data_IF_654512942897
#
_entry.id   IF_654512942897
#
_cell.length_a   1.000
_cell.length_b   1.000
_cell.length_c   1.000
_cell.angle_alpha   90.00
_cell.angle_beta   90.00
_cell.angle_gamma   90.00
#
_symmetry.space_group_name_H-M   'P 1'
#
loop_
_entity.id
_entity.type
_entity.pdbx_description
1 polymer ?
#
# COMPACT_ATOMS: atom_id res chain seq x y z
N UNK A 1 6.04 -1.84 7.70
CA UNK A 1 4.68 -1.86 6.44
C UNK A 1 3.91 -0.82 6.47
N UNK A 2 2.93 -0.95 7.20
CA UNK A 2 1.98 0.09 7.63
C UNK A 2 1.91 1.38 7.84
N UNK A 3 3.08 1.71 8.12
CA UNK A 3 3.67 3.24 8.57
C UNK A 3 3.97 3.66 6.91
N UNK A 4 4.49 2.66 6.35
CA UNK A 4 4.87 3.46 4.82
C UNK A 4 3.74 3.43 4.11
N UNK A 5 2.77 2.88 4.11
CA UNK A 5 1.54 3.30 3.19
C UNK A 5 1.21 3.95 3.41
N UNK A 6 0.56 4.48 4.43
CA UNK A 6 -0.41 5.02 4.93
C UNK A 6 0.16 6.48 4.87
N UNK A 7 1.74 6.77 5.19
CA UNK A 7 2.21 7.72 5.06
C UNK A 7 2.81 8.24 3.50
N UNK A 8 2.63 7.38 2.54
CA UNK A 8 2.51 7.59 1.28
C UNK A 8 1.29 8.34 0.85
N UNK A 9 0.39 8.36 1.49
CA UNK A 9 -0.93 9.39 0.87
C UNK A 9 -0.93 10.68 -0.09
N UNK A 10 -0.75 10.69 -1.16
CA UNK A 10 -0.55 11.71 -1.48
C UNK A 10 0.60 12.64 -1.47
N UNK A 11 1.88 12.31 -1.38
CA UNK A 11 3.19 12.55 -1.20
C UNK A 11 4.03 12.35 -2.47
N UNK A 12 4.96 13.15 -2.22
CA UNK A 12 6.10 12.49 -3.26
C UNK A 12 6.83 11.77 -2.48
N UNK A 13 6.97 10.43 -2.41
CA UNK A 13 7.80 9.12 -1.88
C UNK A 13 9.43 9.64 -1.62
N UNK A 14 10.13 10.02 -2.59
CA UNK A 14 11.54 10.55 -2.22
C UNK A 14 11.83 11.53 -1.19
N UNK A 15 10.85 12.34 -1.63
CA UNK A 15 11.48 13.63 -0.90
C UNK A 15 10.40 13.50 0.74
N UNK A 16 9.15 13.24 0.55
CA UNK A 16 8.44 13.22 2.06
C UNK A 16 8.49 12.26 3.01
N UNK A 17 7.85 11.08 2.43
CA UNK A 17 7.50 9.60 2.47
C UNK A 17 8.94 8.51 2.58
N UNK A 18 9.71 8.42 2.29
CA UNK A 18 11.31 8.24 2.01
C UNK A 18 11.89 8.45 4.01
N UNK A 19 12.36 9.85 4.28
CA UNK A 19 12.90 10.48 5.19
C UNK A 19 11.85 10.10 6.52
N UNK A 20 10.70 10.38 5.96
CA UNK A 20 9.64 9.38 7.72
C UNK A 20 9.48 7.97 7.94
N UNK A 21 9.59 7.27 7.15
CA UNK A 21 9.41 6.10 6.89
C UNK A 21 11.15 5.53 7.76
N UNK A 22 12.05 6.28 7.34
CA UNK A 22 13.32 5.97 7.72
C UNK A 22 13.59 6.82 9.10
N UNK A 23 13.29 7.24 9.94
CA UNK A 23 13.07 7.84 11.05
C UNK A 23 12.07 7.22 11.97
N UNK A 24 11.17 6.87 11.03
CA UNK A 24 10.18 5.80 12.06
C UNK A 24 11.09 4.24 12.07
N UNK A 25 11.92 3.82 11.37
CA UNK A 25 12.31 2.49 11.42
C UNK A 25 13.35 2.81 12.69
N UNK A 26 14.24 4.06 12.28
CA UNK A 26 15.60 4.26 13.44
C UNK A 26 14.68 4.56 15.04
N UNK A 27 13.50 4.72 15.03
CA UNK A 27 12.63 4.72 16.49
C UNK A 27 12.46 3.37 17.05
N UNK A 28 13.05 2.36 16.28
CA UNK A 28 12.67 1.05 17.44
C UNK A 28 11.38 0.35 16.44
N UNK A 29 11.74 -1.28 16.64
CA UNK A 29 10.29 -2.12 16.74
C UNK A 29 9.37 -1.84 15.71
N UNK A 30 9.61 -2.09 13.88
CA UNK A 30 8.45 -1.88 12.96
C UNK A 30 7.36 -2.64 13.23
N UNK A 31 6.75 -3.64 14.09
CA UNK A 31 6.11 -3.99 14.01
C UNK A 31 4.90 -3.97 14.20
N UNK A 32 3.56 -5.11 14.14
CA UNK A 32 2.28 -4.47 13.76
C UNK A 32 1.97 -4.08 15.20
N UNK A 33 2.81 -4.67 16.46
CA UNK A 33 2.14 -4.72 17.54
C UNK A 33 2.57 -3.51 18.25
N UNK A 34 3.52 -2.71 18.27
CA UNK A 34 3.90 -1.40 18.56
C UNK A 34 3.08 -0.34 18.03
N UNK A 35 2.76 -0.76 16.66
CA UNK A 35 1.95 0.65 15.77
C UNK A 35 0.38 0.19 16.02
N UNK A 36 -0.05 -1.10 17.04
CA UNK A 36 -1.50 -0.98 17.30
C UNK A 36 -1.66 -0.62 18.82
N UNK A 37 -0.26 -0.75 19.22
CA UNK A 37 -0.58 -0.61 21.15
C UNK A 37 0.04 1.32 21.44
N UNK A 38 0.70 1.48 20.42
CA UNK A 38 1.32 3.04 20.60
C UNK A 38 0.81 3.93 20.26
N UNK A 39 0.61 5.41 20.71
CA UNK A 39 0.05 6.83 20.19
C UNK A 39 1.63 6.83 19.24
N UNK A 40 0.71 7.03 17.98
CA UNK A 40 1.88 7.45 16.73
C UNK A 40 2.11 8.87 16.69
N UNK A 41 2.94 9.58 17.70
CA UNK A 41 2.98 11.39 17.79
C UNK A 41 3.37 12.06 16.45
N UNK A 42 2.18 12.89 16.24
CA UNK A 42 1.72 12.89 14.69
C UNK A 42 3.16 14.01 14.21
N UNK A 43 3.30 14.88 15.42
CA UNK A 43 4.28 16.08 14.98
C UNK A 43 5.52 15.42 14.99
N UNK A 44 6.01 14.33 15.78
CA UNK A 44 7.45 13.91 15.12
C UNK A 44 7.36 13.42 13.67
N UNK A 45 6.34 12.67 13.25
CA UNK A 45 6.47 12.08 12.01
C UNK A 45 5.86 12.89 10.74
N UNK A 46 5.59 13.85 11.33
CA UNK A 46 4.77 14.95 10.12
C UNK A 46 3.66 13.95 10.00
N UNK A 47 2.97 13.39 10.37
CA UNK A 47 1.25 13.02 10.21
C UNK A 47 0.27 13.82 10.14
N UNK A 48 -0.57 13.70 9.10
CA UNK A 48 -2.01 14.27 8.77
C UNK A 48 -2.59 14.16 10.69
N UNK A 49 -3.66 14.60 10.25
CA UNK A 49 -4.68 14.39 11.77
C UNK A 49 -4.89 13.25 12.20
N UNK A 50 -5.69 12.26 10.68
CA UNK A 50 -6.14 11.59 10.57
C UNK A 50 -5.27 10.22 10.64
N UNK A 51 -3.98 9.96 9.89
CA UNK A 51 -2.94 9.29 9.61
C UNK A 51 -2.99 7.94 10.83
N UNK A 52 -2.49 8.91 12.36
CA UNK A 52 -2.21 8.04 13.46
C UNK A 52 -3.35 7.01 13.58
N UNK A 53 -4.60 7.65 13.60
CA UNK A 53 -5.71 6.73 13.64
C UNK A 53 -6.04 5.89 12.56
N UNK A 54 -5.76 5.79 11.45
CA UNK A 54 -5.44 4.86 10.21
C UNK A 54 -4.64 4.10 10.62
N UNK A 55 -3.35 4.34 10.54
CA UNK A 55 -2.39 3.58 10.90
C UNK A 55 -2.46 2.39 12.13
N UNK A 56 -3.42 2.97 13.24
CA UNK A 56 -3.42 2.38 14.84
C UNK A 56 -4.23 1.19 14.37
N UNK A 57 -5.41 1.56 13.78
CA UNK A 57 -6.26 1.16 12.85
C UNK A 57 -6.00 -0.22 12.04
N UNK A 58 -5.37 0.14 11.16
CA UNK A 58 -5.19 -1.20 10.18
C UNK A 58 -4.04 -2.10 10.79
N UNK A 59 -2.80 -1.47 11.46
CA UNK A 59 -2.35 -2.51 12.90
C UNK A 59 -2.93 -3.44 13.56
N UNK A 60 -3.95 -2.92 14.58
CA UNK A 60 -4.51 -3.59 15.03
C UNK A 60 -5.30 -4.88 14.19
N UNK A 61 -6.19 -4.06 13.01
CA UNK A 61 -6.43 -5.08 12.40
C UNK A 61 -5.90 -6.31 11.86
N UNK A 62 -5.02 -6.18 11.14
CA UNK A 62 -4.01 -6.63 11.00
C UNK A 62 -3.61 -8.26 11.95
N UNK A 63 -3.13 -7.28 12.82
CA UNK A 63 -2.16 -8.01 14.10
C UNK A 63 -3.75 -9.33 14.42
N UNK A 64 -4.84 -8.39 14.76
CA UNK A 64 -6.18 -9.61 15.10
C UNK A 64 -6.04 -10.59 14.27
N UNK A 65 -6.08 -10.50 12.68
CA UNK A 65 -5.96 -11.60 11.76
C UNK A 65 -4.84 -12.51 12.19
N UNK A 66 -4.04 -11.96 12.56
CA UNK A 66 -2.26 -12.80 12.66
C UNK A 66 -2.86 -13.87 13.78
N UNK A 67 -3.45 -13.56 14.77
CA UNK A 67 -3.28 -14.46 15.97
C UNK A 67 -4.61 -15.02 15.60
N UNK A 68 -5.68 -15.07 15.15
CA UNK A 68 -7.11 -15.60 14.67
C UNK A 68 -6.33 -17.08 13.60
N UNK A 69 -5.25 -16.61 12.92
CA UNK A 69 -5.10 -17.86 11.87
C UNK A 69 -3.18 -18.47 12.74
N UNK A 70 -3.28 -17.53 14.21
CA UNK A 70 -2.36 -18.34 14.91
C UNK A 70 -0.62 -18.53 13.78
N UNK A 71 -0.52 -17.05 13.48
CA UNK A 71 0.21 -17.16 12.84
C UNK A 71 1.29 -15.79 12.64
N UNK A 72 2.88 -15.69 12.49
CA UNK A 72 3.62 -14.57 12.30
C UNK A 72 3.21 -13.38 11.62
N UNK A 73 3.37 -12.60 12.14
CA UNK A 73 3.04 -10.87 11.59
C UNK A 73 3.45 -10.94 10.01
N UNK A 74 4.32 -11.60 9.63
CA UNK A 74 4.90 -11.51 8.18
C UNK A 74 3.98 -12.37 7.31
N UNK A 75 3.68 -13.57 7.97
CA UNK A 75 3.11 -14.82 7.37
C UNK A 75 1.30 -14.37 7.21
N UNK A 76 0.77 -13.57 8.17
CA UNK A 76 -0.54 -13.10 8.39
C UNK A 76 -0.89 -11.78 7.36
N UNK A 77 0.36 -11.05 7.28
CA UNK A 77 0.22 -9.78 6.41
C UNK A 77 0.61 -10.48 5.43
N UNK A 78 1.05 -11.44 4.69
CA UNK A 78 1.25 -11.76 3.08
C UNK A 78 -0.23 -13.02 2.90
N UNK A 79 -0.74 -13.54 3.85
CA UNK A 79 -2.15 -14.53 3.71
C UNK A 79 -3.11 -13.35 3.74
N UNK A 80 -3.39 -12.18 4.31
CA UNK A 80 -4.03 -11.35 4.49
C UNK A 80 -4.38 -10.71 2.85
N UNK A 81 -2.98 -10.44 2.16
CA UNK A 81 -2.80 -9.81 1.10
C UNK A 81 -3.26 -10.85 -0.35
N UNK A 82 -2.55 -12.00 -0.56
CA UNK A 82 -3.23 -12.89 -1.43
C UNK A 82 -4.76 -13.21 -1.07
N UNK A 83 -5.22 -13.20 0.09
CA UNK A 83 -6.71 -13.82 0.07
C UNK A 83 -7.25 -12.54 0.14
N UNK A 84 -7.47 -11.19 -0.31
CA UNK A 84 -8.12 -10.02 -0.75
C UNK A 84 -7.89 -9.81 -2.22
N UNK A 85 -7.11 -11.15 -2.98
CA UNK A 85 -7.18 -10.81 -4.04
C UNK A 85 -8.59 -10.82 -4.96
N UNK A 86 -8.54 -9.57 -5.78
CA UNK A 86 -9.98 -9.60 -6.70
C UNK A 86 -10.85 -8.48 -5.69
N UNK A 87 -10.47 -8.07 -4.79
CA UNK A 87 -11.14 -6.96 -4.18
C UNK A 87 -10.86 -5.42 -4.92
N UNK A 88 -9.94 -5.42 -5.67
CA UNK A 88 -9.14 -4.25 -6.32
C UNK A 88 -10.00 -3.30 -6.26
N UNK A 89 -10.98 -3.20 -7.13
CA UNK A 89 -12.05 -2.14 -7.83
C UNK A 89 -12.99 -2.72 -6.48
N UNK A 90 -12.74 -2.93 -5.27
CA UNK A 90 -14.24 -2.99 -4.16
C UNK A 90 -13.41 -3.04 -2.87
N UNK A 91 -12.39 -2.00 -2.71
CA UNK A 91 -11.62 -2.34 -1.32
C UNK A 91 -12.36 -2.26 0.25
N UNK A 92 -13.25 -1.59 0.17
CA UNK A 92 -14.36 -0.91 1.18
C UNK A 92 -14.92 -2.51 1.67
N UNK A 93 -15.18 -3.79 0.77
CA UNK A 93 -15.55 -4.84 1.06
C UNK A 93 -14.53 -5.74 2.00
N UNK A 94 -12.99 -5.49 2.10
CA UNK A 94 -12.14 -5.63 2.57
C UNK A 94 -12.42 -5.16 4.33
N UNK A 95 -12.48 -6.16 5.15
CA UNK A 95 -13.33 -5.31 6.71
C UNK A 95 -11.38 -5.43 7.56
N UNK A 96 -10.54 -5.70 6.99
CA UNK A 96 -9.06 -5.63 7.70
C UNK A 96 -8.42 -4.42 7.45
N UNK A 97 -8.31 -3.90 5.90
CA UNK A 97 -7.29 -2.89 5.74
C UNK A 97 -8.53 -1.80 4.60
N UNK A 98 -9.20 -2.42 3.63
CA UNK A 98 -9.49 -1.70 2.54
C UNK A 98 -11.01 -0.85 3.18
N UNK A 99 -11.64 -1.60 4.38
CA UNK A 99 -12.57 -0.67 5.05
C UNK A 99 -12.34 0.81 5.57
N UNK A 100 -10.82 0.24 6.12
CA UNK A 100 -10.58 1.49 7.27
C UNK A 100 -10.59 2.61 7.00
N UNK A 101 -10.67 3.81 6.89
CA UNK A 101 -10.97 5.47 6.73
C UNK A 101 -9.65 5.64 6.47
N UNK A 102 -9.25 6.68 5.14
CA UNK A 102 -7.97 7.05 4.67
C UNK A 102 -7.22 5.93 3.69
N UNK A 103 -7.88 4.47 3.39
CA UNK A 103 -7.01 3.86 2.67
C UNK A 103 -8.01 3.81 1.34
N UNK A 104 -7.77 4.52 0.42
CA UNK A 104 -8.39 4.11 -1.03
C UNK A 104 -7.71 2.70 -1.87
N UNK A 105 -8.35 2.70 -3.11
CA UNK A 105 -7.97 1.79 -3.66
C UNK A 105 -6.26 1.91 -4.03
N UNK A 106 -5.76 2.74 -4.32
CA UNK A 106 -4.30 2.96 -4.35
C UNK A 106 -3.31 2.33 -3.05
N UNK A 107 -3.87 2.51 -2.06
CA UNK A 107 -3.36 2.37 -0.40
C UNK A 107 -3.50 1.09 -0.67
N UNK A 108 -4.60 0.69 -0.35
CA UNK A 108 -5.09 -0.66 -0.40
C UNK A 108 -3.80 -1.75 -1.45
N UNK A 109 -4.11 -1.67 -2.68
CA UNK A 109 -3.29 -2.35 -3.28
C UNK A 109 -1.55 -2.07 -3.33
N UNK A 110 -0.96 -0.93 -2.69
CA UNK A 110 -0.03 -0.76 -2.04
C UNK A 110 0.42 -1.60 -0.66
N UNK A 111 -0.70 -1.29 0.25
CA UNK A 111 -0.92 -2.53 1.20
C UNK A 111 -0.41 -3.83 0.76
N UNK A 112 -1.35 -4.67 0.04
CA UNK A 112 -0.81 -5.63 -0.91
C UNK A 112 0.14 -6.11 -1.05
N UNK A 113 0.85 -5.17 -1.99
CA UNK A 113 1.96 -5.40 -2.66
C UNK A 113 3.25 -5.25 -1.86
N UNK A 114 3.51 -4.51 -0.39
CA UNK A 114 4.46 -4.12 0.57
C UNK A 114 3.65 -5.67 1.48
N UNK A 115 3.39 -6.50 1.33
CA UNK A 115 2.56 -7.48 2.36
C UNK A 115 3.22 -8.88 1.29
N UNK A 116 3.91 -8.45 -0.29
CA UNK A 116 4.42 -9.25 -0.89
C UNK A 116 3.66 -9.69 -2.18
N UNK A 117 2.54 -9.77 -2.01
CA UNK A 117 1.54 -9.97 -2.91
C UNK A 117 1.73 -9.25 -4.99
N UNK A 118 1.11 -10.15 -5.88
CA UNK A 118 1.23 -9.93 -6.87
C UNK A 118 0.42 -8.72 -7.29
N UNK A 119 0.92 -6.86 -7.28
CA UNK A 119 -0.08 -5.63 -6.90
C UNK A 119 0.60 -4.89 -7.28
N UNK A 120 0.44 -4.03 -7.86
CA UNK A 120 0.78 -2.43 -8.27
C UNK A 120 -0.01 -1.09 -7.51
N UNK A 121 0.51 -0.18 -7.40
CA UNK A 121 0.28 1.30 -6.85
C UNK A 121 -0.61 1.94 -7.86
N UNK A 122 -1.94 1.87 -8.13
CA UNK A 122 -2.09 2.53 -9.49
C UNK A 122 -2.74 4.32 -8.98
N UNK A 123 -1.26 4.72 -9.18
CA UNK A 123 -1.04 6.06 -8.83
C UNK A 123 -0.72 6.76 -9.83
N UNK A 124 -0.74 8.42 -10.03
CA UNK A 124 -0.39 9.21 -11.14
C UNK A 124 0.89 8.82 -12.04
N UNK A 125 2.11 8.22 -11.07
CA UNK A 125 3.21 8.37 -11.74
C UNK A 125 2.96 6.89 -12.20
N UNK A 126 2.23 6.11 -11.87
CA UNK A 126 1.87 4.63 -12.87
C UNK A 126 0.83 5.23 -14.17
N UNK A 127 0.17 6.16 -13.75
CA UNK A 127 -0.53 6.44 -14.93
C UNK A 127 0.21 7.27 -16.04
N UNK A 128 1.22 8.13 -15.37
CA UNK A 128 2.27 8.91 -16.53
C UNK A 128 3.22 7.99 -17.24
N UNK A 129 4.16 6.74 -16.69
CA UNK A 129 4.76 6.04 -16.98
C UNK A 129 4.16 4.92 -18.12
N UNK A 130 2.97 4.58 -18.01
CA UNK A 130 1.71 3.76 -18.94
C UNK A 130 2.02 4.89 -20.14
N UNK A 131 1.02 6.16 -19.78
CA UNK A 131 0.66 6.89 -20.93
C UNK A 131 2.29 7.10 -21.62
N UNK A 132 3.23 7.05 -21.73
CA UNK A 132 4.82 7.17 -22.19
C UNK A 132 4.77 6.41 -23.04
N UNK A 133 4.18 5.11 -22.12
CA UNK A 133 4.25 4.02 -23.48
C UNK A 133 3.38 3.54 -24.53
N UNK A 134 2.40 4.75 -24.42
CA UNK A 134 1.47 4.90 -25.40
C UNK A 134 -0.10 4.14 -25.25
N UNK A 135 -0.11 3.76 -24.15
CA UNK A 135 -1.41 3.60 -23.58
C UNK A 135 -2.10 5.12 -23.24
N UNK A 136 -3.17 5.02 -23.88
CA UNK A 136 -4.60 6.20 -23.14
C UNK A 136 -4.90 5.44 -21.36
N UNK A 137 -4.75 6.21 -19.96
CA UNK A 137 -4.93 6.08 -19.63
C UNK A 137 -5.74 7.25 -18.58
N UNK A 138 -6.64 6.80 -18.02
CA UNK A 138 -7.74 8.21 -17.35
C UNK A 138 -7.23 7.93 -16.27
N UNK A 139 -7.22 9.18 -15.90
CA UNK A 139 -6.06 9.97 -14.33
C UNK A 139 -7.00 8.77 -12.90
N UNK A 140 -7.73 8.10 -13.32
CA UNK A 140 -8.45 7.55 -12.09
C UNK A 140 -8.01 6.15 -11.35
N UNK A 141 -7.80 6.08 -10.51
CA UNK A 141 -7.15 4.66 -9.88
C UNK A 141 -7.92 3.50 -10.40
N UNK A 142 -8.95 3.12 -10.90
CA UNK A 142 -9.47 2.13 -11.39
C UNK A 142 -9.16 1.78 -12.61
N UNK A 143 -9.23 3.00 -13.53
CA UNK A 143 -8.96 2.88 -15.02
C UNK A 143 -7.33 2.69 -15.10
N UNK A 144 -6.07 3.01 -14.26
CA UNK A 144 -4.93 2.88 -14.02
C UNK A 144 -4.71 1.60 -13.92
N UNK A 145 -5.67 0.83 -12.80
CA UNK A 145 -5.52 -0.86 -12.57
C UNK A 145 -5.76 -1.31 -13.97
N UNK A 146 -7.02 -0.85 -13.99
CA UNK A 146 -7.51 -2.01 -15.64
C UNK A 146 -6.24 -1.97 -16.85
N UNK A 147 -5.96 -0.68 -17.12
CA UNK A 147 -4.68 -0.23 -18.05
C UNK A 147 -3.61 -1.01 -18.04
N UNK A 148 -3.15 -0.84 -16.59
CA UNK A 148 -2.34 -1.73 -16.58
C UNK A 148 -1.77 -3.15 -16.05
N UNK A 149 -2.93 -3.72 -16.01
CA UNK A 149 -3.12 -5.55 -15.88
C UNK A 149 -3.25 -5.55 -17.38
N UNK A 150 -3.96 -5.10 -18.72
CA UNK A 150 -3.81 -5.23 -19.63
C UNK A 150 -2.49 -4.91 -19.97
N UNK A 151 -1.12 -4.31 -19.60
CA UNK A 151 -0.10 -4.20 -20.08
C UNK A 151 0.87 -5.22 -19.23
N UNK A 152 0.69 -5.20 -18.32
CA UNK A 152 1.43 -6.93 -17.72
C UNK A 152 0.88 -8.10 -18.56
N UNK A 153 -0.20 -8.14 -19.15
CA UNK A 153 -0.79 -9.34 -19.63
C UNK A 153 0.32 -9.80 -20.96
N UNK A 154 -0.31 -7.90 -21.78
CA UNK A 154 0.52 -8.27 -23.41
C UNK A 154 2.21 -8.15 -22.66
N UNK A 155 2.77 -8.00 -21.79
CA UNK A 155 4.37 -8.25 -21.83
C UNK A 155 4.23 -9.65 -21.18
N UNK A 156 3.30 -10.28 -20.57
CA UNK A 156 3.65 -11.74 -19.88
C UNK A 156 4.65 -11.69 -18.77
N UNK A 157 4.36 -10.26 -18.21
CA UNK A 157 4.76 -10.05 -16.33
C UNK A 157 3.39 -10.25 -15.50
N UNK A 158 3.86 -10.04 -14.31
CA UNK A 158 3.24 -10.01 -12.83
C UNK A 158 3.30 -8.24 -12.65
N UNK A 159 1.87 -7.91 -12.29
CA UNK A 159 1.68 -6.45 -11.70
C UNK A 159 2.69 -5.57 -11.14
N UNK A 160 3.35 -6.60 -9.82
CA UNK A 160 4.59 -6.03 -9.49
C UNK A 160 6.09 -5.96 -10.43
N UNK A 161 6.11 -6.98 -11.09
CA UNK A 161 7.20 -6.52 -12.18
C UNK A 161 6.87 -5.17 -12.62
N UNK A 162 5.64 -5.50 -13.40
CA UNK A 162 5.28 -3.84 -13.95
C UNK A 162 5.98 -3.06 -13.34
N UNK A 163 5.14 -2.79 -11.98
CA UNK A 163 5.16 -1.78 -11.32
C UNK A 163 6.74 -1.35 -10.94
N UNK A 164 7.53 -2.30 -10.80
CA UNK A 164 9.24 -2.70 -10.45
C UNK A 164 9.59 -1.49 -12.04
N UNK A 165 9.25 -2.24 -13.04
CA UNK A 165 9.89 -1.58 -14.25
C UNK A 165 9.63 -0.20 -14.54
N UNK A 166 8.24 0.10 -14.03
CA UNK A 166 7.76 1.75 -14.40
C UNK A 166 8.28 2.31 -13.10
N UNK A 167 8.75 1.95 -12.31
CA UNK A 167 9.08 2.83 -10.78
C UNK A 167 11.32 3.54 -11.31
N UNK A 168 11.83 1.96 -11.95
CA UNK A 168 13.26 2.28 -12.59
C UNK A 168 13.27 3.31 -13.86
N UNK A 169 12.50 4.22 -14.37
CA UNK A 169 11.97 4.47 -15.32
C UNK A 169 11.96 5.66 -15.18
N UNK A 170 11.42 6.51 -13.85
CA UNK A 170 10.58 7.76 -13.42
C UNK A 170 11.48 8.25 -12.03
N UNK A 171 12.07 6.92 -11.20
CA UNK A 171 12.54 6.97 -9.90
C UNK A 171 13.88 7.95 -9.96
#
# INVERSE_FOLDING_TARGET
>A
MVFDVVVSRQRKYHSVVLPRVEKWAAAGDPSLARLAQSEVPAEQFGLQRSEPVTLQTVAANLLAFCRDQAVSEDEGCRAWADGVQGLEHAPKLDPIVGGVSGIGPALFAYMRMRCGSDALKPDLRVAGALRKLGFDVPGDEHSILVVARAAAAELGVSLLVLDQLLWGRDG
#
